data_IF_039634852445
#
_entry.id   IF_039634852445
#
_cell.length_a   1.000
_cell.length_b   1.000
_cell.length_c   1.000
_cell.angle_alpha   90.00
_cell.angle_beta   90.00
_cell.angle_gamma   90.00
#
_symmetry.space_group_name_H-M   'P 1'
#
loop_
_entity.id
_entity.type
_entity.pdbx_description
1 polymer ?
#
# COMPACT_ATOMS: atom_id res chain seq x y z
N UNK A 1 -34.26 13.32 1.83
CA UNK A 1 -33.40 13.37 0.72
C UNK A 1 -32.63 14.44 0.90
N UNK A 2 -31.16 13.80 1.24
CA UNK A 2 -30.21 14.47 1.42
C UNK A 2 -29.41 14.47 3.23
N UNK A 3 -29.15 13.38 3.17
CA UNK A 3 -27.78 12.55 3.97
C UNK A 3 -26.68 13.59 4.40
N UNK A 4 -26.24 14.43 4.64
CA UNK A 4 -25.20 15.10 5.03
C UNK A 4 -24.46 14.36 5.90
N UNK A 5 -24.03 13.34 5.72
CA UNK A 5 -22.47 12.75 6.75
C UNK A 5 -21.48 13.89 7.22
N UNK A 6 -21.75 14.59 7.81
CA UNK A 6 -20.54 15.22 8.95
C UNK A 6 -19.54 14.70 9.28
N UNK A 7 -18.47 14.96 8.63
CA UNK A 7 -16.87 15.08 9.46
C UNK A 7 -17.13 15.69 10.35
N UNK A 8 -17.57 14.80 11.89
CA UNK A 8 -16.84 15.06 12.87
C UNK A 8 -15.62 15.46 13.22
N UNK A 9 -15.59 17.18 13.55
CA UNK A 9 -14.58 17.68 13.75
C UNK A 9 -14.75 17.72 14.94
N UNK A 10 -13.49 17.33 15.98
CA UNK A 10 -13.22 17.48 17.37
C UNK A 10 -11.55 17.77 17.76
N UNK A 11 -11.20 18.86 17.02
CA UNK A 11 -10.60 19.73 18.49
C UNK A 11 -9.60 18.80 18.89
N UNK A 12 -7.90 19.30 19.13
CA UNK A 12 -7.42 20.68 18.87
C UNK A 12 -5.81 20.16 19.24
N UNK A 13 -5.40 20.82 18.08
CA UNK A 13 -3.65 21.67 18.85
C UNK A 13 -3.49 23.10 17.57
N UNK A 14 -3.75 23.93 17.30
CA UNK A 14 -2.61 24.80 17.03
C UNK A 14 -1.39 24.09 16.62
N UNK A 15 -0.64 23.71 15.87
CA UNK A 15 0.56 23.85 15.67
C UNK A 15 0.88 23.22 13.79
N UNK A 16 1.25 23.98 13.42
CA UNK A 16 2.29 23.61 12.20
C UNK A 16 1.06 22.80 10.89
N UNK A 17 0.61 23.32 10.37
CA UNK A 17 -0.13 22.92 9.32
C UNK A 17 0.74 21.90 8.59
N UNK A 18 0.25 20.64 8.58
CA UNK A 18 1.51 19.19 8.03
C UNK A 18 1.23 19.40 6.68
N UNK A 19 2.65 19.83 6.12
CA UNK A 19 2.58 20.09 4.56
C UNK A 19 2.09 18.61 4.03
N UNK A 20 1.88 16.85 4.85
CA UNK A 20 2.25 15.97 4.37
C UNK A 20 0.92 15.25 5.41
N UNK A 21 -0.19 14.98 3.96
CA UNK A 21 -1.32 13.94 4.43
C UNK A 21 -0.98 12.59 3.84
N UNK A 22 -1.79 11.62 4.55
CA UNK A 22 -2.05 10.65 3.58
C UNK A 22 -3.14 10.92 2.34
N UNK A 23 -2.96 10.09 1.60
CA UNK A 23 -3.95 10.25 0.30
C UNK A 23 -3.72 8.94 -0.30
N UNK A 24 -5.46 8.19 -0.76
CA UNK A 24 -5.08 7.25 -1.57
C UNK A 24 -3.59 6.26 -1.09
N UNK A 25 -3.59 5.62 0.12
CA UNK A 25 -2.26 5.11 0.13
C UNK A 25 -0.99 5.78 0.04
N UNK A 26 -1.30 6.74 -0.51
CA UNK A 26 0.06 8.03 -0.96
C UNK A 26 0.43 9.17 0.03
N UNK A 27 1.32 9.29 0.17
CA UNK A 27 1.99 10.84 0.53
C UNK A 27 1.71 12.21 0.13
N UNK A 28 0.45 12.83 0.53
CA UNK A 28 0.48 14.10 -0.61
C UNK A 28 1.40 15.21 0.43
N UNK A 29 2.81 15.34 -0.44
CA UNK A 29 3.20 16.61 0.04
C UNK A 29 2.36 17.97 -1.01
N UNK A 30 2.03 18.79 -0.16
CA UNK A 30 1.20 20.36 -0.58
C UNK A 30 2.30 21.47 -1.12
N UNK A 31 3.23 20.86 -0.54
CA UNK A 31 4.31 22.06 -0.80
C UNK A 31 4.34 22.25 -2.04
N UNK A 32 4.87 20.24 -2.63
CA UNK A 32 5.88 20.24 -3.84
C UNK A 32 4.48 19.54 -4.52
N UNK A 33 3.48 19.60 -4.30
CA UNK A 33 2.20 19.32 -5.38
C UNK A 33 2.48 17.97 -5.59
N UNK A 34 3.48 17.05 -4.74
CA UNK A 34 3.43 15.73 -5.14
C UNK A 34 2.94 14.99 -4.41
N UNK A 35 2.61 13.60 -5.02
CA UNK A 35 2.34 12.17 -4.38
C UNK A 35 3.51 11.22 -4.29
N UNK A 36 3.45 11.29 -3.27
CA UNK A 36 4.80 10.32 -2.69
C UNK A 36 4.48 8.87 -2.43
N UNK A 37 5.38 8.04 -2.83
CA UNK A 37 5.21 6.73 -2.25
C UNK A 37 5.94 6.63 -0.76
N UNK A 38 5.32 6.26 0.28
CA UNK A 38 6.23 5.91 1.60
C UNK A 38 6.85 4.29 1.42
N UNK A 39 8.46 4.54 1.21
CA UNK A 39 8.93 3.18 1.29
C UNK A 39 9.21 2.43 2.37
N UNK A 40 8.65 2.92 3.50
CA UNK A 40 9.13 2.40 5.00
C UNK A 40 7.71 1.24 5.03
N UNK A 41 6.67 1.86 4.25
CA UNK A 41 5.54 1.22 4.22
C UNK A 41 5.54 -0.23 3.52
N UNK A 42 6.43 -0.27 2.26
CA UNK A 42 7.00 -1.33 1.53
C UNK A 42 7.88 -2.20 2.05
N UNK A 43 8.74 -1.91 3.01
CA UNK A 43 9.89 -2.46 3.70
C UNK A 43 9.37 -4.50 4.14
N UNK A 44 10.00 -5.08 3.40
CA UNK A 44 10.03 -6.46 4.49
C UNK A 44 11.19 -6.67 5.78
N UNK A 45 11.34 -6.90 6.96
CA UNK A 45 11.78 -7.58 7.98
C UNK A 45 12.31 -8.71 6.91
N UNK A 46 13.35 -9.30 6.46
CA UNK A 46 14.39 -10.17 6.19
C UNK A 46 14.02 -10.97 6.81
N UNK A 47 13.81 -11.29 8.08
CA UNK A 47 13.65 -12.16 8.95
C UNK A 47 12.44 -12.77 9.16
N UNK A 48 11.11 -12.03 8.61
CA UNK A 48 9.76 -12.52 8.86
C UNK A 48 9.26 -13.46 7.62
N UNK A 49 8.51 -14.24 7.58
CA UNK A 49 8.22 -15.13 6.74
C UNK A 49 7.46 -14.31 5.76
N UNK A 50 7.23 -14.33 4.32
CA UNK A 50 7.06 -14.11 3.46
C UNK A 50 6.31 -14.95 3.11
N UNK A 51 4.72 -14.46 3.37
CA UNK A 51 3.18 -15.23 3.04
C UNK A 51 2.46 -14.71 1.75
N UNK A 52 1.40 -15.57 1.17
CA UNK A 52 0.79 -14.55 0.18
C UNK A 52 -0.11 -13.60 0.62
N UNK A 53 -0.84 -13.96 2.11
CA UNK A 53 -1.07 -12.88 2.53
C UNK A 53 -0.45 -11.73 2.64
N UNK A 54 0.90 -11.64 3.19
CA UNK A 54 1.53 -10.56 3.31
C UNK A 54 2.31 -9.68 1.75
N UNK A 55 2.12 -10.27 0.78
CA UNK A 55 2.41 -9.86 -0.21
C UNK A 55 1.45 -9.20 -0.63
N UNK A 56 0.07 -9.59 -0.70
CA UNK A 56 -1.36 -9.23 -0.92
C UNK A 56 -1.78 -8.14 0.08
N UNK A 57 -1.34 -8.02 1.37
CA UNK A 57 -1.66 -6.85 2.10
C UNK A 57 -0.57 -5.57 1.57
N UNK A 58 0.96 -5.73 0.53
CA UNK A 58 1.87 -4.84 0.36
C UNK A 58 1.09 -4.41 -1.06
N UNK A 59 0.87 -5.32 -1.86
CA UNK A 59 0.31 -4.96 -2.82
C UNK A 59 -1.26 -3.95 -2.62
N UNK A 60 -1.73 -4.55 -1.64
CA UNK A 60 -2.98 -3.53 -1.39
C UNK A 60 -2.89 -1.98 -0.53
N UNK A 61 -1.68 -1.67 -0.24
CA UNK A 61 -1.35 -0.74 0.18
C UNK A 61 -1.04 0.57 -0.66
N UNK A 62 -0.84 0.23 -2.35
CA UNK A 62 -1.02 1.41 -3.27
C UNK A 62 -2.15 1.17 -4.23
N UNK A 63 -3.08 0.88 -2.94
CA UNK A 63 -4.91 1.44 -3.75
C UNK A 63 -4.61 2.25 -4.59
N UNK A 64 -4.68 2.03 -6.15
CA UNK A 64 -4.66 3.47 -7.19
C UNK A 64 -5.76 3.63 -7.92
N UNK A 65 -6.76 4.03 -7.49
CA UNK A 65 -8.47 4.09 -7.80
C UNK A 65 -8.00 4.75 -9.33
N UNK A 66 -7.15 5.76 -9.58
CA UNK A 66 -7.17 6.32 -10.97
C UNK A 66 -6.31 6.20 -12.15
N UNK A 67 -5.53 5.26 -11.60
CA UNK A 67 -4.27 4.86 -12.90
C UNK A 67 -3.27 5.66 -12.43
N UNK A 68 -2.84 6.05 -11.24
CA UNK A 68 -1.57 7.04 -11.68
C UNK A 68 -0.38 5.94 -11.21
N UNK A 69 -0.47 5.29 -10.33
CA UNK A 69 0.43 3.95 -10.11
C UNK A 69 0.78 2.85 -11.21
N UNK A 70 -0.47 2.61 -12.09
CA UNK A 70 -0.75 1.62 -12.99
C UNK A 70 0.38 0.71 -13.45
N UNK A 71 1.73 1.78 -14.06
CA UNK A 71 2.96 1.43 -14.45
C UNK A 71 3.87 0.64 -13.35
N UNK A 72 3.85 1.36 -12.15
CA UNK A 72 4.36 0.50 -11.35
C UNK A 72 4.27 -0.52 -10.42
N UNK A 73 2.76 -0.71 -10.25
CA UNK A 73 1.93 -1.70 -9.91
C UNK A 73 1.85 -2.70 -11.04
N UNK A 74 2.40 -2.96 -12.07
CA UNK A 74 2.31 -4.09 -13.32
C UNK A 74 3.62 -5.43 -12.22
N UNK A 75 4.64 -5.00 -11.55
CA UNK A 75 5.01 -6.26 -11.35
C UNK A 75 4.64 -6.70 -10.05
N UNK A 76 4.22 -5.54 -8.64
CA UNK A 76 3.32 -6.34 -7.87
C UNK A 76 2.47 -7.38 -8.24
N UNK A 77 1.45 -6.57 -9.15
CA UNK A 77 0.07 -7.49 -10.36
C UNK A 77 0.81 -9.07 -10.72
N UNK A 78 2.05 -8.86 -11.71
CA UNK A 78 2.55 -10.07 -12.06
C UNK A 78 2.94 -10.88 -10.94
N UNK A 79 3.53 -10.58 -9.65
CA UNK A 79 3.53 -11.62 -8.35
C UNK A 79 2.53 -11.70 -7.61
N UNK A 80 1.59 -11.11 -7.61
CA UNK A 80 0.73 -11.31 -6.44
C UNK A 80 -0.46 -12.26 -8.05
N UNK A 81 -0.21 -12.81 -8.85
CA UNK A 81 -0.68 -13.65 -9.81
C UNK A 81 -0.05 -14.87 -9.87
N UNK A 82 1.49 -15.06 -9.82
CA UNK A 82 2.26 -16.06 -10.04
C UNK A 82 1.94 -16.95 -8.67
N UNK A 83 1.94 -16.23 -7.18
CA UNK A 83 1.91 -16.99 -5.73
C UNK A 83 -0.16 -16.83 -5.96
N UNK A 84 -0.71 -16.64 -6.42
CA UNK A 84 -2.08 -17.40 -7.20
C UNK A 84 -1.89 -18.85 -7.60
N UNK A 85 -1.33 -18.69 -8.42
CA UNK A 85 -0.91 -19.92 -9.45
C UNK A 85 -0.37 -20.96 -8.27
N UNK A 86 0.35 -20.96 -7.17
CA UNK A 86 0.88 -21.79 -6.16
C UNK A 86 -0.56 -22.59 -5.41
N UNK A 87 -0.08 -23.63 -5.25
CA UNK A 87 -1.33 -24.16 -4.37
C UNK A 87 -1.03 -24.43 -2.58
N UNK A 88 -0.09 -23.46 -2.22
CA UNK A 88 0.37 -23.68 -1.02
C UNK A 88 -0.85 -22.40 -0.37
N UNK A 89 -0.85 -22.63 0.62
CA UNK A 89 -1.92 -22.02 1.67
C UNK A 89 -1.36 -20.31 2.06
N UNK A 90 -2.27 -19.38 2.39
CA UNK A 90 -2.58 -17.87 2.64
C UNK A 90 -1.42 -17.50 3.65
N UNK A 91 -1.27 -18.50 4.55
CA UNK A 91 -0.21 -18.19 5.87
C UNK A 91 1.08 -19.29 5.49
N UNK A 92 1.38 -19.88 4.79
CA UNK A 92 2.51 -20.44 4.41
C UNK A 92 3.76 -19.55 3.54
N UNK A 93 4.47 -19.86 3.89
CA UNK A 93 5.97 -19.14 3.63
C UNK A 93 6.28 -19.76 1.72
N UNK A 94 5.83 -18.70 1.32
CA UNK A 94 6.13 -18.30 -0.39
C UNK A 94 7.47 -19.30 -0.79
N UNK A 95 7.29 -20.26 -1.89
CA UNK A 95 8.46 -20.63 -2.28
C UNK A 95 9.78 -20.13 -2.82
N UNK A 96 10.99 -20.71 -2.98
CA UNK A 96 11.98 -19.37 -3.07
C UNK A 96 12.16 -18.76 -4.80
N UNK A 97 11.52 -19.57 -5.14
CA UNK A 97 11.74 -18.86 -6.39
C UNK A 97 10.80 -17.61 -6.38
N UNK A 98 9.72 -17.70 -5.60
CA UNK A 98 9.09 -16.03 -5.41
C UNK A 98 9.89 -15.22 -4.60
N UNK A 99 10.44 -15.20 -3.52
CA UNK A 99 11.20 -14.86 -3.00
C UNK A 99 12.60 -14.56 -3.68
N UNK A 100 13.10 -15.04 -4.33
CA UNK A 100 14.18 -14.80 -5.40
C UNK A 100 13.56 -13.27 -6.54
N UNK A 101 12.59 -13.17 -6.82
CA UNK A 101 12.01 -12.47 -7.78
C UNK A 101 10.79 -11.36 -7.26
N UNK A 102 11.70 -10.96 -5.71
CA UNK A 102 11.24 -10.10 -4.42
C UNK A 102 12.43 -8.86 -4.58
#
# INVERSE_FOLDING_TARGET
MLDRRGCESSALSASSESTRSPVLGLIWDKNLNALEIDTEYLEFDEREKITKRKILSLVSRLFDPIGFLALVMIQPKILLQTTWKEKESWDEEVNNEIKMNF
#
